data_IF_001748731952
#
_entry.id   IF_001748731952
#
_cell.length_a   1.000
_cell.length_b   1.000
_cell.length_c   1.000
_cell.angle_alpha   90.00
_cell.angle_beta   90.00
_cell.angle_gamma   90.00
#
_symmetry.space_group_name_H-M   'P 1'
#
loop_
_entity.id
_entity.type
_entity.pdbx_description
1 polymer ?
#
# COMPACT_ATOMS: atom_id res chain seq x y z
N UNK A 1 -5.88 31.77 10.58
CA UNK A 1 -5.29 31.60 9.56
C UNK A 1 -5.95 30.41 8.85
N UNK A 2 -5.77 30.48 7.09
CA UNK A 2 -6.62 29.56 6.55
C UNK A 2 -5.67 28.14 6.71
N UNK A 3 -6.39 27.34 7.30
CA UNK A 3 -5.34 25.69 7.36
C UNK A 3 -5.29 25.40 5.55
N UNK A 4 -4.28 25.98 5.25
CA UNK A 4 -3.81 25.12 3.81
C UNK A 4 -3.51 24.05 3.34
N UNK A 5 -4.10 23.17 3.37
CA UNK A 5 -3.98 22.12 2.79
C UNK A 5 -2.62 21.59 1.64
N UNK A 6 -2.07 20.75 2.41
CA UNK A 6 -0.59 20.23 0.87
C UNK A 6 -0.82 18.82 0.71
N UNK A 7 -0.67 18.72 -0.68
CA UNK A 7 -0.31 17.02 -0.54
C UNK A 7 0.69 16.62 -0.11
N UNK A 8 0.58 15.34 0.66
CA UNK A 8 1.76 14.82 1.33
C UNK A 8 2.78 14.43 0.89
N UNK A 9 2.87 13.75 -0.72
CA UNK A 9 3.94 14.03 -1.44
C UNK A 9 4.63 14.65 -2.29
N UNK A 10 3.89 16.07 -2.71
CA UNK A 10 4.60 17.00 -3.51
C UNK A 10 4.57 17.79 -3.11
N UNK A 11 3.40 18.35 -1.87
CA UNK A 11 3.82 19.83 -1.14
C UNK A 11 2.75 20.83 -1.53
N UNK A 12 2.42 20.34 -2.78
CA UNK A 12 1.18 21.34 -3.63
C UNK A 12 -0.04 21.45 -2.96
N UNK A 13 -0.09 22.92 -2.84
CA UNK A 13 -1.33 23.26 -2.02
C UNK A 13 -2.84 22.84 -3.31
N UNK A 14 -3.40 22.16 -1.97
CA UNK A 14 -4.87 21.72 -2.17
C UNK A 14 -5.93 22.53 -2.40
N UNK A 15 -6.72 22.91 -3.42
CA UNK A 15 -7.59 23.84 -3.41
C UNK A 15 -8.91 23.14 -2.94
N UNK A 16 -9.09 22.06 -3.01
CA UNK A 16 -10.49 21.91 -2.59
C UNK A 16 -9.97 21.24 -1.47
N UNK A 17 -11.06 21.45 -0.24
CA UNK A 17 -11.49 21.38 1.13
C UNK A 17 -11.99 19.81 1.00
N UNK A 18 -11.71 18.54 -0.11
CA UNK A 18 -11.63 17.63 0.20
C UNK A 18 -10.83 16.84 0.99
N UNK A 19 -10.83 16.40 2.02
CA UNK A 19 -9.92 15.79 3.19
C UNK A 19 -9.19 15.00 2.93
N UNK A 20 -8.49 14.89 1.58
CA UNK A 20 -7.51 13.82 0.43
C UNK A 20 -6.19 14.21 0.94
N UNK A 21 -5.31 13.47 1.24
CA UNK A 21 -4.06 13.67 1.74
C UNK A 21 -3.30 13.89 0.68
N UNK A 22 -3.58 13.46 -0.92
CA UNK A 22 -2.34 13.46 -1.84
C UNK A 22 -3.28 14.73 -2.74
N UNK A 23 -2.92 14.72 -3.92
CA UNK A 23 -3.10 15.58 -5.23
C UNK A 23 -3.56 14.81 -6.14
N UNK A 24 -4.69 14.86 -7.27
CA UNK A 24 -4.95 13.37 -8.07
C UNK A 24 -3.84 13.00 -9.13
N UNK A 25 -2.71 14.23 -9.27
CA UNK A 25 -1.29 13.54 -10.03
C UNK A 25 -1.08 12.49 -9.28
N UNK A 26 -0.66 13.00 -7.85
CA UNK A 26 0.53 12.13 -6.57
C UNK A 26 -0.64 11.15 -6.24
N UNK A 27 -1.93 10.66 -6.68
CA UNK A 27 -3.06 9.77 -6.03
C UNK A 27 -2.76 8.50 -7.30
N UNK A 28 -3.34 9.21 -8.71
CA UNK A 28 -3.21 8.51 -9.90
C UNK A 28 -1.32 7.59 -9.89
N UNK A 29 -0.31 8.50 -9.39
CA UNK A 29 0.90 7.69 -9.41
C UNK A 29 1.37 6.52 -8.45
N UNK A 30 0.97 7.04 -7.10
CA UNK A 30 0.80 6.08 -5.83
C UNK A 30 -0.08 4.79 -6.38
N UNK A 31 -1.36 4.83 -7.04
CA UNK A 31 -1.56 3.69 -7.36
C UNK A 31 -0.91 3.11 -8.46
N UNK A 32 -0.49 3.32 -9.38
CA UNK A 32 0.42 2.85 -10.58
C UNK A 32 1.17 1.72 -9.53
N UNK A 33 2.26 2.18 -8.58
CA UNK A 33 3.21 2.14 -8.03
C UNK A 33 2.70 1.11 -7.20
N UNK A 34 1.56 1.02 -6.40
CA UNK A 34 1.07 0.17 -6.06
C UNK A 34 0.87 -0.91 -6.90
N UNK A 35 0.15 -1.06 -7.98
CA UNK A 35 -0.16 -2.12 -9.08
C UNK A 35 1.04 -2.70 -9.71
N UNK A 36 2.34 -2.09 -9.43
CA UNK A 36 3.57 -2.74 -9.67
C UNK A 36 4.34 -3.53 -8.50
N UNK A 37 3.72 -3.36 -7.34
CA UNK A 37 4.09 -3.73 -6.38
C UNK A 37 3.63 -5.40 -5.87
N UNK A 38 2.25 -4.78 -6.46
CA UNK A 38 1.41 -6.21 -6.61
C UNK A 38 1.83 -6.94 -8.15
N UNK A 39 2.10 -6.60 -9.24
CA UNK A 39 2.55 -7.18 -10.08
C UNK A 39 4.53 -7.85 -9.72
N UNK A 40 5.15 -7.56 -8.75
CA UNK A 40 6.17 -7.98 -7.95
C UNK A 40 5.83 -9.14 -7.79
N UNK A 41 4.94 -9.16 -6.67
CA UNK A 41 4.63 -10.23 -5.31
C UNK A 41 3.98 -11.38 -5.93
N UNK A 42 3.21 -11.24 -7.69
CA UNK A 42 3.06 -12.26 -7.81
C UNK A 42 3.86 -12.82 -8.89
N UNK A 43 4.64 -12.05 -9.80
CA UNK A 43 6.01 -12.80 -10.98
C UNK A 43 6.76 -13.34 -9.66
N UNK A 44 6.94 -12.83 -8.75
CA UNK A 44 8.41 -13.73 -7.87
C UNK A 44 7.94 -14.61 -7.58
N UNK A 45 6.13 -15.14 -7.38
CA UNK A 45 6.13 -16.55 -6.77
C UNK A 45 6.56 -16.55 -5.21
N UNK A 46 6.35 -15.40 -4.61
CA UNK A 46 6.81 -15.89 -3.30
C UNK A 46 5.77 -16.64 -2.21
N UNK A 47 5.27 -17.10 -2.82
CA UNK A 47 4.22 -18.37 -2.33
C UNK A 47 4.44 -19.51 -3.26
N UNK A 48 5.04 -20.62 -2.52
CA UNK A 48 5.03 -21.69 -3.39
C UNK A 48 3.02 -22.37 -3.42
N UNK A 49 2.75 -23.42 -4.21
CA UNK A 49 1.39 -23.51 -4.38
C UNK A 49 0.80 -24.26 -3.29
N UNK A 50 1.48 -24.93 -2.28
CA UNK A 50 1.21 -25.80 -1.32
C UNK A 50 1.07 -24.83 -0.06
N UNK A 51 1.37 -23.77 -0.05
CA UNK A 51 1.54 -22.40 1.39
C UNK A 51 -0.15 -21.84 0.65
N UNK A 52 -0.18 -21.64 -0.96
CA UNK A 52 -1.70 -20.73 -1.22
C UNK A 52 -2.58 -21.63 -0.95
N UNK A 53 -2.61 -23.11 -0.89
CA UNK A 53 -3.51 -24.05 -0.57
C UNK A 53 -3.79 -23.98 1.12
N UNK A 54 -2.82 -23.37 1.75
CA UNK A 54 -2.62 -23.60 3.47
C UNK A 54 -3.54 -22.24 3.52
N UNK A 55 -3.59 -20.83 2.95
CA UNK A 55 -3.89 -19.78 2.83
C UNK A 55 -5.20 -19.78 3.00
N UNK A 56 -5.53 -20.44 1.59
CA UNK A 56 -6.82 -20.64 1.35
C UNK A 56 -7.88 -21.31 2.52
N UNK A 57 -7.71 -21.60 3.91
CA UNK A 57 -8.05 -22.44 4.68
C UNK A 57 -8.64 -21.34 5.77
N UNK A 58 -7.98 -20.20 5.14
CA UNK A 58 -7.98 -18.64 6.24
C UNK A 58 -9.39 -17.78 6.07
N UNK A 59 -9.53 -17.09 6.70
CA UNK A 59 -10.43 -15.88 6.02
C UNK A 59 -9.87 -14.67 5.21
N UNK A 60 -10.89 -13.58 4.86
CA UNK A 60 -9.60 -12.92 4.54
C UNK A 60 -8.85 -11.83 5.34
N UNK A 61 -9.70 -11.29 6.06
CA UNK A 61 -8.95 -11.09 7.41
C UNK A 61 -7.92 -11.38 7.94
N UNK A 62 -7.40 -12.41 7.78
CA UNK A 62 -6.32 -12.89 8.71
C UNK A 62 -5.15 -13.31 7.39
N UNK A 63 -5.57 -13.53 6.36
CA UNK A 63 -4.96 -13.23 5.21
C UNK A 63 -3.97 -11.61 5.22
N UNK A 64 -5.13 -11.11 4.86
CA UNK A 64 -5.08 -9.25 5.22
C UNK A 64 -4.07 -8.92 6.52
N UNK A 65 -3.96 -9.59 8.06
CA UNK A 65 -3.00 -9.13 8.76
C UNK A 65 -1.60 -9.84 8.43
N UNK A 66 -1.81 -11.37 7.54
CA UNK A 66 -0.80 -11.58 7.61
C UNK A 66 0.58 -11.14 7.00
N UNK A 67 -0.25 -9.83 5.83
CA UNK A 67 0.77 -9.18 4.98
C UNK A 67 1.21 -8.10 5.65
N UNK A 68 0.18 -7.39 6.73
CA UNK A 68 0.22 -6.23 7.77
C UNK A 68 1.32 -6.75 9.12
N UNK A 69 1.76 -7.84 8.69
CA UNK A 69 2.57 -8.49 10.11
C UNK A 69 3.82 -8.79 9.70
N UNK A 70 4.02 -9.21 8.05
CA UNK A 70 5.30 -9.51 7.24
C UNK A 70 5.89 -8.00 6.80
N UNK A 71 5.19 -7.43 6.55
CA UNK A 71 4.86 -5.69 6.26
C UNK A 71 6.44 -5.05 7.36
N UNK A 72 5.47 -4.77 8.56
CA UNK A 72 5.79 -4.37 9.60
C UNK A 72 7.22 -4.88 10.16
N UNK A 73 7.45 -6.47 9.76
CA UNK A 73 8.93 -7.23 9.82
C UNK A 73 9.77 -6.58 9.55
N UNK A 74 9.23 -6.67 7.87
CA UNK A 74 10.33 -6.29 7.03
C UNK A 74 10.73 -4.55 7.10
N UNK A 75 9.73 -3.66 7.45
CA UNK A 75 10.08 -2.16 7.45
C UNK A 75 11.03 -1.84 8.85
N UNK A 76 10.76 -2.70 9.79
CA UNK A 76 11.74 -2.66 10.92
C UNK A 76 12.83 -3.22 11.24
N UNK A 77 12.98 -4.27 9.73
CA UNK A 77 14.76 -4.90 9.98
C UNK A 77 15.24 -3.35 9.48
N UNK A 78 16.17 -2.49 9.93
CA UNK A 78 16.86 -1.68 10.15
C UNK A 78 18.73 -2.50 9.68
N UNK A 79 18.88 -1.85 8.14
CA UNK A 79 20.33 -2.34 7.70
C UNK A 79 20.93 -1.21 8.13
#
# INVERSE_FOLDING_TARGET
MEEVEKCEECGKILKDKSYAPYCEQCDEKLDKQFDTIEDNIIIYKELLDSEIKTLEKFEDSDISDLFKRVYAKLSKEEV
#
